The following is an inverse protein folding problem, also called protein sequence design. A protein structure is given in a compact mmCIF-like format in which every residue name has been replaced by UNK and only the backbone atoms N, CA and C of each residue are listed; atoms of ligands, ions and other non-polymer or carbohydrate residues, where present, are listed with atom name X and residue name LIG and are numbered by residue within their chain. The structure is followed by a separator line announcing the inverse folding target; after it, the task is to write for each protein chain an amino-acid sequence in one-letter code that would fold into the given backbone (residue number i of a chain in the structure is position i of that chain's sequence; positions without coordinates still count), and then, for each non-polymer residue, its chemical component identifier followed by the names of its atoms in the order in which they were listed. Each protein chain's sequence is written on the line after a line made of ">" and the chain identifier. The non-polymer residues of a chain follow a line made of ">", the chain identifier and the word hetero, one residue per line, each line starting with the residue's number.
data_IF_479702050458
#
_entry.id   IF_479702050458
#
_cell.length_a   1.000
_cell.length_b   1.000
_cell.length_c   1.000
_cell.angle_alpha   90.00
_cell.angle_beta   90.00
_cell.angle_gamma   90.00
#
_symmetry.space_group_name_H-M   'P 1'
#
loop_
_entity.id
_entity.type
_entity.pdbx_description
1 polymer ?
#
# COMPACT_ATOMS: atom_id res chain seq x y z
N UNK A 1 13.11 3.18 -31.40
CA UNK A 1 13.49 1.81 -31.86
C UNK A 1 11.84 1.70 -31.65
N UNK A 2 11.07 1.23 -31.15
CA UNK A 2 9.90 0.89 -30.88
C UNK A 2 9.09 1.57 -32.31
N UNK A 3 8.99 2.72 -32.37
CA UNK A 3 8.66 3.44 -33.55
C UNK A 3 8.94 3.11 -34.85
N UNK A 4 10.38 2.67 -34.66
CA UNK A 4 11.27 1.93 -35.70
C UNK A 4 10.69 0.83 -36.39
N UNK A 5 10.87 0.39 -35.47
CA UNK A 5 9.97 -1.21 -35.40
C UNK A 5 8.25 -1.27 -35.53
N UNK A 6 7.91 -0.31 -35.78
CA UNK A 6 6.36 0.06 -35.95
C UNK A 6 5.35 -0.45 -35.37
N UNK A 7 6.05 -0.52 -33.84
CA UNK A 7 5.70 -1.33 -32.85
C UNK A 7 4.51 -0.20 -31.85
N UNK A 8 5.11 1.23 -32.11
CA UNK A 8 3.96 2.19 -31.39
C UNK A 8 4.22 3.31 -32.57
N UNK A 9 3.08 4.08 -32.58
CA UNK A 9 3.39 4.96 -33.05
C UNK A 9 3.52 6.49 -32.54
N UNK A 10 4.14 7.21 -33.70
CA UNK A 10 4.71 8.73 -32.73
C UNK A 10 3.36 9.57 -31.99
N UNK A 11 1.92 8.95 -32.17
CA UNK A 11 1.03 9.49 -31.43
C UNK A 11 0.61 8.74 -30.23
N UNK A 12 0.67 7.76 -30.24
CA UNK A 12 0.39 7.11 -29.12
C UNK A 12 2.00 7.35 -28.03
N UNK A 13 2.74 7.78 -28.57
CA UNK A 13 4.26 7.96 -27.62
C UNK A 13 3.95 8.80 -27.14
N UNK A 14 3.13 10.64 -27.93
CA UNK A 14 3.43 11.40 -27.04
C UNK A 14 1.96 11.48 -26.46
N UNK A 15 0.77 10.21 -26.56
CA UNK A 15 0.16 10.05 -25.46
C UNK A 15 0.36 9.51 -24.00
N UNK A 16 1.83 9.06 -24.01
CA UNK A 16 2.38 7.83 -23.26
C UNK A 16 1.81 9.48 -21.25
N UNK A 17 1.94 8.01 -20.49
CA UNK A 17 2.07 9.29 -19.40
C UNK A 17 2.89 8.53 -18.52
N UNK A 18 3.60 9.89 -17.78
CA UNK A 18 5.44 9.50 -17.50
C UNK A 18 5.25 7.79 -16.34
N UNK A 19 4.06 7.26 -16.06
CA UNK A 19 4.55 6.31 -15.55
C UNK A 19 4.65 4.79 -16.90
N UNK A 20 3.93 5.02 -17.54
CA UNK A 20 3.83 3.72 -18.55
C UNK A 20 5.55 4.39 -19.77
N UNK A 21 5.80 5.43 -19.23
CA UNK A 21 6.96 5.88 -20.47
C UNK A 21 8.15 5.06 -19.75
N UNK A 22 8.26 5.29 -18.36
CA UNK A 22 9.27 4.75 -17.20
C UNK A 22 9.27 3.17 -17.47
N UNK A 23 7.63 2.48 -17.29
CA UNK A 23 7.56 0.88 -17.43
C UNK A 23 8.20 0.35 -19.00
N UNK A 24 8.17 1.37 -20.10
CA UNK A 24 8.78 0.35 -21.34
C UNK A 24 10.14 0.99 -21.38
N UNK A 25 10.92 1.82 -20.37
CA UNK A 25 12.18 1.84 -20.33
C UNK A 25 12.80 0.75 -18.84
N UNK A 26 11.68 -0.01 -18.36
CA UNK A 26 12.34 -0.68 -17.45
C UNK A 26 12.43 -2.10 -18.36
N UNK A 27 13.63 -2.44 -18.31
CA UNK A 27 14.32 -3.96 -18.67
C UNK A 27 13.69 -5.17 -18.57
N UNK A 28 12.82 -5.57 -17.52
CA UNK A 28 11.67 -6.57 -16.96
C UNK A 28 10.39 -6.48 -17.75
N UNK A 29 9.63 -5.17 -17.84
CA UNK A 29 8.80 -5.13 -18.58
C UNK A 29 8.89 -5.44 -20.14
N UNK A 30 9.93 -4.78 -20.49
CA UNK A 30 10.64 -4.90 -22.40
C UNK A 30 10.55 -6.24 -22.09
N UNK A 31 10.92 -6.90 -21.35
CA UNK A 31 11.52 -8.71 -21.11
C UNK A 31 9.67 -9.21 -21.30
N UNK A 32 9.28 -8.71 -20.66
CA UNK A 32 7.68 -9.44 -21.08
C UNK A 32 6.92 -9.14 -21.70
N UNK A 33 6.92 -8.24 -22.56
CA UNK A 33 6.25 -7.86 -23.84
C UNK A 33 7.14 -8.95 -24.83
N UNK A 34 8.26 -9.25 -24.75
CA UNK A 34 8.79 -9.77 -25.58
C UNK A 34 8.45 -11.59 -25.73
N UNK A 35 8.11 -11.66 -24.23
CA UNK A 35 7.57 -12.68 -24.11
C UNK A 35 6.19 -13.15 -24.32
N UNK A 36 5.59 -12.04 -24.76
CA UNK A 36 3.73 -11.84 -24.57
C UNK A 36 3.38 -12.00 -23.51
N UNK A 37 4.09 -12.05 -22.12
CA UNK A 37 3.46 -12.11 -21.12
C UNK A 37 2.53 -11.12 -20.92
N UNK A 38 2.65 -9.73 -21.14
CA UNK A 38 1.89 -8.76 -21.75
C UNK A 38 2.21 -7.84 -22.51
N UNK A 39 0.91 -7.45 -23.86
CA UNK A 39 1.07 -6.75 -24.55
C UNK A 39 1.38 -5.58 -25.09
N UNK A 40 1.83 -4.52 -26.20
CA UNK A 40 2.43 -3.53 -25.68
C UNK A 40 0.90 -2.58 -25.55
N UNK A 41 -0.17 -2.94 -26.26
CA UNK A 41 -1.29 -2.20 -26.41
C UNK A 41 -1.52 -2.70 -24.40
N UNK A 42 -1.66 -3.41 -24.13
CA UNK A 42 -2.30 -3.62 -22.53
C UNK A 42 -1.33 -2.48 -21.50
N UNK A 43 -0.31 -2.76 -21.93
CA UNK A 43 0.46 -1.76 -21.68
C UNK A 43 0.13 -0.16 -21.84
N UNK A 44 -0.04 0.20 -22.92
CA UNK A 44 -0.48 1.66 -23.38
C UNK A 44 -1.98 1.90 -22.84
N UNK A 45 -2.77 1.00 -22.80
CA UNK A 45 -3.97 1.06 -21.54
C UNK A 45 -3.92 0.87 -20.29
N UNK A 46 -2.66 0.71 -19.80
CA UNK A 46 -3.03 -0.11 -18.51
C UNK A 46 -2.68 1.50 -17.24
N UNK A 47 -3.10 1.65 -16.35
CA UNK A 47 -3.56 2.83 -15.50
C UNK A 47 -1.91 2.90 -14.78
N UNK A 48 -1.70 3.88 -14.39
CA UNK A 48 -0.18 4.46 -13.86
C UNK A 48 -0.14 3.72 -12.68
N UNK A 49 -0.79 3.07 -11.91
CA UNK A 49 -0.34 2.23 -10.83
C UNK A 49 -0.23 1.04 -11.50
N UNK A 50 -0.84 0.12 -12.46
CA UNK A 50 -0.28 -1.14 -12.96
C UNK A 50 1.39 -1.04 -13.64
N UNK A 51 1.47 0.29 -14.92
CA UNK A 51 2.13 0.68 -14.60
C UNK A 51 4.05 0.79 -13.83
N UNK A 52 3.14 1.21 -12.59
CA UNK A 52 4.34 1.07 -11.77
C UNK A 52 4.50 0.03 -11.20
N UNK A 53 3.24 -0.96 -10.89
CA UNK A 53 3.45 -2.70 -10.20
C UNK A 53 4.20 -3.21 -11.25
N UNK A 54 4.36 -3.18 -12.48
CA UNK A 54 4.74 -3.57 -13.63
C UNK A 54 6.03 -3.30 -13.50
N UNK A 55 6.45 -2.10 -13.05
CA UNK A 55 7.82 -1.69 -12.80
C UNK A 55 8.80 -1.99 -11.75
N UNK A 56 7.98 -2.91 -10.98
CA UNK A 56 8.39 -3.45 -9.87
C UNK A 56 8.85 -4.74 -9.82
N UNK A 57 10.28 -4.85 -9.45
CA UNK A 57 11.16 -6.23 -9.28
C UNK A 57 10.38 -7.61 -8.82
N UNK A 58 9.65 -6.99 -7.41
CA UNK A 58 8.80 -7.70 -6.27
C UNK A 58 7.72 -8.26 -7.49
N UNK A 59 6.73 -7.34 -7.59
CA UNK A 59 5.54 -7.67 -8.29
C UNK A 59 5.89 -8.52 -9.78
N UNK A 60 7.11 -8.30 -10.65
CA UNK A 60 7.42 -8.88 -11.59
C UNK A 60 7.39 -10.47 -10.78
N UNK A 61 8.40 -10.81 -9.83
CA UNK A 61 8.79 -12.69 -9.21
C UNK A 61 7.11 -12.72 -8.72
N UNK A 62 6.42 -12.23 -8.05
CA UNK A 62 4.87 -12.64 -7.96
C UNK A 62 4.47 -12.89 -9.06
N UNK A 63 4.35 -12.43 -10.10
CA UNK A 63 4.28 -13.21 -11.38
C UNK A 63 4.90 -14.51 -12.03
N UNK A 64 5.94 -14.31 -11.93
CA UNK A 64 6.33 -15.29 -12.30
C UNK A 64 6.84 -16.91 -11.57
N UNK A 65 5.90 -16.46 -10.33
CA UNK A 65 5.54 -17.74 -9.26
C UNK A 65 4.28 -17.70 -9.21
N UNK A 66 3.60 -17.32 -9.84
CA UNK A 66 2.21 -17.19 -10.50
C UNK A 66 1.63 -16.92 -9.21
N UNK A 67 2.35 -16.43 -8.23
CA UNK A 67 1.35 -15.81 -6.56
C UNK A 67 0.76 -14.90 -7.16
N UNK A 68 0.74 -13.85 -8.14
CA UNK A 68 -0.58 -13.28 -9.18
C UNK A 68 -0.71 -13.28 -10.11
N UNK A 69 -2.03 -13.09 -11.11
CA UNK A 69 -2.07 -12.96 -12.50
C UNK A 69 -1.89 -11.74 -12.62
N UNK A 70 -1.63 -11.70 -14.45
CA UNK A 70 -1.04 -10.73 -15.04
C UNK A 70 -2.68 -9.21 -14.64
N UNK A 71 -3.73 -10.23 -14.79
CA UNK A 71 -4.75 -9.28 -14.80
C UNK A 71 -5.06 -8.11 -13.47
N UNK A 72 -4.92 -9.22 -12.39
CA UNK A 72 -4.53 -8.65 -10.88
C UNK A 72 -3.99 -7.60 -11.16
N UNK A 73 -2.36 -7.26 -11.65
CA UNK A 73 -1.82 -6.65 -11.96
C UNK A 73 -2.22 -5.30 -12.96
N UNK A 74 -2.96 -5.56 -14.06
CA UNK A 74 -3.50 -4.22 -14.95
C UNK A 74 -4.46 -4.04 -14.31
N UNK A 75 -5.43 -4.29 -13.39
CA UNK A 75 -6.14 -4.08 -12.31
C UNK A 75 -6.29 -3.64 -11.39
N UNK A 76 -5.03 -3.29 -10.89
CA UNK A 76 -4.33 -2.80 -9.43
C UNK A 76 -4.64 -1.88 -8.95
N UNK A 77 -4.84 -1.78 -7.28
CA UNK A 77 -5.16 -0.47 -7.29
C UNK A 77 -3.67 0.54 -6.94
N UNK A 78 -4.26 1.72 -6.74
CA UNK A 78 -3.08 2.81 -6.20
C UNK A 78 -2.42 2.57 -5.18
N UNK A 79 -3.51 2.27 -4.09
CA UNK A 79 -2.96 1.68 -2.85
C UNK A 79 -2.09 -0.17 -2.34
N UNK A 80 -2.93 -0.80 -3.55
CA UNK A 80 -2.28 -1.61 -3.66
C UNK A 80 -0.52 -1.87 -4.40
N UNK A 81 -0.51 -1.10 -4.89
CA UNK A 81 0.91 -0.62 -5.64
C UNK A 81 1.74 -0.18 -4.78
N UNK A 82 1.21 1.10 -4.71
CA UNK A 82 1.99 1.44 -3.10
C UNK A 82 2.86 0.89 -2.07
N UNK A 83 1.52 -0.12 -1.51
CA UNK A 83 1.91 -1.37 -0.38
C UNK A 83 3.21 -2.30 -0.91
N UNK A 84 3.09 -2.90 -2.72
CA UNK A 84 3.78 -4.07 -2.85
C UNK A 84 5.24 -3.39 -3.20
N UNK A 85 4.73 -2.03 -3.41
CA UNK A 85 6.97 -1.13 -3.42
C UNK A 85 7.39 -1.00 -2.14
N UNK A 86 6.61 -1.22 -0.85
CA UNK A 86 7.31 -1.18 0.24
C UNK A 86 7.78 -2.61 0.93
N UNK A 87 8.92 -2.27 1.33
CA UNK A 87 9.90 -3.43 1.59
C UNK A 87 9.22 -4.40 2.78
N UNK A 88 8.95 -3.30 3.64
CA UNK A 88 8.39 -4.19 4.86
C UNK A 88 6.66 -5.04 4.79
N UNK A 89 6.23 -4.44 4.07
CA UNK A 89 4.88 -5.10 3.16
C UNK A 89 5.56 -6.53 2.30
N UNK A 90 6.72 -6.41 1.70
CA UNK A 90 7.01 -7.59 1.48
C UNK A 90 7.34 -8.51 2.70
N UNK A 91 7.91 -8.05 3.74
CA UNK A 91 8.40 -9.51 4.53
C UNK A 91 7.11 -9.67 5.26
N UNK A 92 6.48 -8.64 5.80
CA UNK A 92 5.21 -8.94 6.60
C UNK A 92 4.42 -10.31 5.23
N UNK A 93 4.28 -10.30 4.39
CA UNK A 93 3.75 -10.97 2.98
C UNK A 93 4.87 -12.33 3.56
N UNK A 94 6.34 -12.80 3.21
CA UNK A 94 7.29 -13.31 3.39
C UNK A 94 7.05 -14.41 4.61
N UNK A 95 6.68 -13.63 5.73
CA UNK A 95 6.70 -14.33 7.54
C UNK A 95 5.24 -15.20 7.15
N UNK A 96 4.24 -14.65 6.57
CA UNK A 96 2.60 -14.69 6.47
C UNK A 96 1.96 -14.19 7.60
N UNK A 97 2.23 -12.93 7.95
CA UNK A 97 1.13 -12.12 8.72
C UNK A 97 0.40 -11.18 7.85
N UNK A 98 0.15 -11.44 6.76
CA UNK A 98 -0.44 -11.05 5.77
C UNK A 98 -0.28 -11.29 4.30
N UNK A 99 -1.55 -11.50 3.84
CA UNK A 99 -1.90 -11.87 2.34
C UNK A 99 -1.63 -10.91 1.26
N UNK A 100 -1.28 -11.54 0.15
CA UNK A 100 -1.10 -11.19 -1.31
C UNK A 100 -2.44 -10.39 -1.59
N UNK A 101 -3.91 -10.98 -1.59
CA UNK A 101 -4.89 -10.82 -1.73
C UNK A 101 -5.07 -9.74 -0.47
N UNK A 102 -4.95 -9.74 0.68
CA UNK A 102 -5.28 -8.47 1.61
C UNK A 102 -4.46 -7.18 1.10
N UNK A 103 -3.53 -7.00 0.50
CA UNK A 103 -2.52 -6.34 -0.15
C UNK A 103 -3.47 -5.45 -1.18
N UNK A 104 -3.79 -6.47 -2.20
CA UNK A 104 -4.85 -6.13 -3.12
C UNK A 104 -6.12 -5.52 -2.95
N UNK A 105 -6.92 -6.03 -1.77
CA UNK A 105 -8.14 -5.48 -1.25
C UNK A 105 -7.38 -4.10 -0.07
N UNK A 106 -6.18 -3.56 0.10
CA UNK A 106 -6.27 -2.57 0.52
C UNK A 106 -6.83 -0.93 -0.13
N UNK A 107 -7.78 -0.23 0.80
CA UNK A 107 -7.90 0.64 0.72
C UNK A 107 -7.09 1.76 0.96
N UNK A 108 -7.39 3.61 0.08
CA UNK A 108 -6.53 4.15 0.24
C UNK A 108 -5.97 4.37 2.09
N UNK A 109 -7.14 4.26 3.26
CA UNK A 109 -6.71 4.81 4.53
C UNK A 109 -5.88 3.59 5.30
N UNK A 110 -6.27 2.42 4.84
CA UNK A 110 -5.34 1.16 4.91
C UNK A 110 -3.90 1.12 4.47
N UNK A 111 -3.61 1.30 3.05
CA UNK A 111 -2.46 1.84 2.94
C UNK A 111 -1.62 2.73 3.35
N UNK A 112 -2.30 3.76 3.95
CA UNK A 112 -1.31 4.85 4.75
C UNK A 112 -1.27 4.68 6.03
N UNK A 113 -2.28 3.83 6.58
CA UNK A 113 -1.92 3.25 8.17
C UNK A 113 -0.38 2.14 7.81
N UNK A 114 -0.73 1.39 6.81
CA UNK A 114 0.48 0.55 6.48
C UNK A 114 1.62 0.73 5.91
N UNK A 115 1.75 2.12 5.62
CA UNK A 115 3.24 2.71 5.37
C UNK A 115 3.82 3.07 6.95
N UNK A 116 3.29 3.28 8.00
CA UNK A 116 3.77 3.13 9.26
C UNK A 116 4.13 2.15 10.02
N UNK A 117 5.55 1.97 10.40
CA UNK A 117 5.99 1.43 11.23
C UNK A 117 5.48 0.51 12.01
N UNK A 118 5.13 1.87 13.23
CA UNK A 118 4.31 0.94 14.34
C UNK A 118 3.14 0.27 13.95
N UNK A 119 3.02 0.20 13.12
CA UNK A 119 1.58 -0.44 12.36
C UNK A 119 2.11 -1.55 11.84
N UNK A 120 3.01 -1.45 11.31
CA UNK A 120 3.54 -3.37 11.28
C UNK A 120 4.44 -3.48 12.08
N UNK A 121 4.79 -3.15 13.55
CA UNK A 121 5.00 -3.70 14.76
C UNK A 121 3.76 -4.29 15.40
N UNK A 122 2.63 -3.32 14.91
CA UNK A 122 1.01 -4.02 15.58
C UNK A 122 0.81 -5.30 15.23
N UNK A 123 1.07 -5.09 13.59
CA UNK A 123 0.52 -6.77 12.97
C UNK A 123 1.80 -7.41 13.29
N UNK A 124 3.45 -7.65 13.46
CA UNK A 124 4.01 -8.64 13.57
C UNK A 124 3.89 -8.97 15.11
N UNK A 125 3.14 -8.03 16.23
CA UNK A 125 2.49 -8.44 17.98
C UNK A 125 1.33 -8.86 17.48
N UNK A 126 0.58 -9.48 16.71
CA UNK A 126 -0.85 -9.48 16.46
C UNK A 126 -1.50 -7.81 17.54
N UNK A 127 -1.36 -7.29 17.67
CA UNK A 127 -2.03 -6.21 18.13
C UNK A 127 -3.13 -5.61 17.13
N UNK A 128 -3.14 -5.73 16.16
CA UNK A 128 -4.05 -5.18 15.04
C UNK A 128 -4.17 -6.54 13.93
N UNK A 129 -5.12 -6.97 13.75
CA UNK A 129 -5.48 -7.83 12.43
C UNK A 129 -5.62 -7.40 11.00
N UNK A 130 -5.41 -7.56 10.10
CA UNK A 130 -5.92 -7.10 8.81
C UNK A 130 -6.96 -6.59 8.46
N UNK A 131 -8.26 -8.15 8.66
CA UNK A 131 -10.01 -7.79 8.56
C UNK A 131 -10.25 -5.83 9.47
N UNK A 132 -9.07 -6.08 10.42
CA UNK A 132 -9.08 -4.39 11.20
C UNK A 132 -8.05 -3.17 10.45
N UNK A 133 -7.48 -3.60 9.80
CA UNK A 133 -6.55 -2.78 8.84
C UNK A 133 -7.12 -2.79 7.34
N UNK A 134 -8.00 -3.32 7.45
CA UNK A 134 -8.57 -3.17 5.93
C UNK A 134 -9.62 -2.33 6.11
N UNK A 135 -10.10 -2.31 7.18
CA UNK A 135 -11.84 -1.70 8.01
C UNK A 135 -11.34 -0.02 8.36
N UNK A 136 -10.17 0.29 8.54
CA UNK A 136 -10.04 1.64 9.26
C UNK A 136 -10.49 2.47 8.42
N UNK A 137 -11.28 3.55 9.10
CA UNK A 137 -11.69 4.57 8.87
C UNK A 137 -11.25 5.68 8.69
N UNK A 138 -10.83 6.69 7.89
CA UNK A 138 -10.23 8.01 7.67
C UNK A 138 -9.62 8.21 9.52
N UNK A 139 -10.78 8.68 9.97
CA UNK A 139 -10.15 8.83 11.60
C UNK A 139 -8.84 8.30 12.05
N UNK A 140 -9.16 6.79 12.37
CA UNK A 140 -8.50 5.55 12.94
C UNK A 140 -7.26 5.54 12.15
N UNK A 141 -7.36 5.89 10.77
CA UNK A 141 -5.70 6.19 9.92
C UNK A 141 -5.22 7.23 10.29
N UNK A 142 -5.61 8.10 10.32
CA UNK A 142 -4.90 9.61 10.74
C UNK A 142 -4.19 9.08 12.61
N UNK A 143 -4.89 8.75 13.30
CA UNK A 143 -4.60 8.47 14.78
C UNK A 143 -3.76 7.19 14.76
N UNK A 144 -3.19 6.10 14.04
CA UNK A 144 -2.30 5.57 13.69
C UNK A 144 -1.07 5.71 12.65
N UNK A 145 -1.12 7.12 12.42
CA UNK A 145 -0.19 7.86 11.57
C UNK A 145 0.45 8.81 12.77
N UNK A 146 -0.11 8.86 13.81
CA UNK A 146 0.60 9.92 15.01
C UNK A 146 1.10 8.54 15.87
N UNK A 147 2.20 9.61 16.27
CA UNK A 147 3.50 8.42 16.95
C UNK A 147 3.35 8.62 18.15
N UNK A 148 2.93 9.73 18.98
CA UNK A 148 2.35 9.80 20.75
C UNK A 148 0.93 8.83 20.12
N UNK A 149 0.08 8.20 19.52
CA UNK A 149 -0.88 7.64 19.53
C UNK A 149 -0.71 6.28 19.29
N UNK A 150 1.03 6.08 18.50
CA UNK A 150 1.13 4.59 18.71
C UNK A 150 1.84 3.89 20.04
N UNK A 151 2.79 5.04 20.39
CA UNK A 151 3.29 4.86 21.70
C UNK A 151 2.30 4.63 23.28
N UNK A 152 0.61 5.39 23.11
CA UNK A 152 0.21 5.13 24.01
C UNK A 152 -0.29 3.50 24.01
N UNK A 153 -0.70 3.30 22.83
CA UNK A 153 -1.06 1.72 22.41
C UNK A 153 -0.26 0.76 22.58
N UNK A 154 1.53 1.29 22.37
CA UNK A 154 1.93 0.44 22.67
C UNK A 154 2.44 0.17 24.51
N UNK A 155 2.07 1.09 25.02
CA UNK A 155 1.73 1.11 26.79
C UNK A 155 0.66 0.67 27.04
N UNK A 156 -0.17 0.10 26.09
CA UNK A 156 -1.12 -0.16 26.71
C UNK A 156 -2.51 0.87 27.45
N UNK A 157 -1.76 2.02 27.32
CA UNK A 157 -2.61 2.74 27.97
C UNK A 157 -3.93 3.11 26.92
N UNK A 158 -4.16 3.15 25.56
CA UNK A 158 -5.11 2.71 24.57
C UNK A 158 -4.81 1.52 24.02
N UNK A 159 -5.90 1.35 23.79
CA UNK A 159 -6.22 0.09 23.13
C UNK A 159 -6.67 0.18 21.57
N UNK A 160 -6.26 -0.73 20.75
CA UNK A 160 -6.20 -0.47 19.06
C UNK A 160 -7.91 -0.66 19.40
N UNK A 161 -8.81 -1.10 20.09
CA UNK A 161 -10.29 -1.34 19.09
C UNK A 161 -10.86 0.18 20.22
N UNK A 162 -9.96 0.89 20.91
CA UNK A 162 -10.68 2.53 20.86
C UNK A 162 -10.45 3.16 20.00
N UNK A 163 -9.28 3.14 19.15
CA UNK A 163 -8.06 3.68 17.95
C UNK A 163 -9.46 3.27 17.02
N UNK A 164 -9.55 2.16 16.56
CA UNK A 164 -10.66 1.54 15.42
C UNK A 164 -12.04 2.33 15.55
N UNK A 165 -12.59 2.34 16.63
CA UNK A 165 -13.96 3.11 17.25
C UNK A 165 -13.75 4.60 17.53
N UNK A 166 -11.97 5.49 16.72
CA UNK A 166 -12.26 6.71 17.27
C UNK A 166 -13.40 7.51 16.17
N UNK A 167 -13.80 8.27 16.83
CA UNK A 167 -14.62 9.46 16.01
C UNK A 167 -13.92 10.64 16.04
N UNK A 168 -14.56 11.46 14.71
CA UNK A 168 -12.88 12.59 13.96
C UNK A 168 -12.46 13.24 15.79
N UNK A 169 -13.53 13.68 16.54
CA UNK A 169 -13.02 14.99 17.74
C UNK A 169 -11.78 13.76 18.63
N UNK A 170 -11.97 12.39 18.78
CA UNK A 170 -11.00 11.67 19.23
C UNK A 170 -9.54 11.34 18.71
N UNK A 171 -9.86 11.09 17.64
CA UNK A 171 -8.73 10.75 16.51
C UNK A 171 -7.64 12.01 16.54
N UNK A 172 -8.60 13.99 16.69
CA UNK A 172 -7.86 14.90 16.58
C UNK A 172 -7.22 15.15 18.13
N UNK A 173 -7.88 14.33 19.18
CA UNK A 173 -7.68 14.70 20.67
C UNK A 173 -6.46 13.77 20.98
N UNK A 174 -6.55 12.60 20.00
CA UNK A 174 -5.50 11.64 20.58
C UNK A 174 -4.04 12.10 19.49
N UNK A 175 -4.30 13.21 18.25
CA UNK A 175 -3.26 13.75 17.38
C UNK A 175 -2.53 14.84 18.45
N UNK A 176 -2.77 15.06 19.60
CA UNK A 176 -2.46 16.53 20.43
C UNK A 176 -1.64 15.98 21.52
N UNK A 177 0.00 16.36 21.58
CA UNK A 177 0.67 15.91 22.10
C UNK A 177 0.78 16.53 24.28
N UNK A 178 -0.42 17.80 24.14
CA UNK A 178 -0.74 17.99 25.47
C UNK A 178 -1.60 17.12 26.28
N UNK A 179 -3.12 16.58 25.16
CA UNK A 179 -3.83 15.26 25.35
C UNK A 179 -2.74 13.97 25.68
N UNK A 180 -1.84 13.83 24.98
CA UNK A 180 -1.11 12.41 25.14
C UNK A 180 -0.58 12.70 26.69
N UNK A 181 -0.03 13.39 27.10
CA UNK A 181 0.83 13.74 28.78
C UNK A 181 -0.64 13.41 29.76
N UNK A 182 -1.92 14.27 29.41
CA UNK A 182 -3.00 13.97 30.15
C UNK A 182 -3.03 12.68 30.42
N UNK A 183 -3.08 12.00 29.52
CA UNK A 183 -3.88 10.34 29.36
C UNK A 183 -2.32 9.55 29.79
N UNK A 184 -1.34 10.05 30.06
CA UNK A 184 0.06 9.44 30.69
C UNK A 184 -0.38 9.98 32.10
N UNK A 185 -0.92 11.33 32.49
CA UNK A 185 -1.05 10.69 34.06
C UNK A 185 -1.92 11.04 34.18
N UNK A 186 -3.30 10.17 33.80
CA UNK A 186 -4.07 9.26 34.22
C UNK A 186 -5.47 10.35 34.79
N UNK A 187 -5.03 11.91 34.10
CA UNK A 187 -6.09 12.71 34.14
C UNK A 187 -7.07 12.88 33.56
N UNK A 188 -6.94 12.61 32.01
CA UNK A 188 -7.95 11.85 31.22
C UNK A 188 -8.09 10.73 30.93
N UNK A 189 -9.12 10.13 30.37
CA UNK A 189 -9.03 8.48 29.49
C UNK A 189 -10.10 8.76 28.40
N UNK A 190 -9.91 8.13 27.65
CA UNK A 190 -10.11 7.63 26.39
C UNK A 190 -11.18 6.79 26.51
N UNK A 191 -13.00 7.24 26.33
CA UNK A 191 -13.87 6.12 26.80
C UNK A 191 -14.30 6.01 24.84
#
# INVERSE_FOLDING_TARGET
>A
QLIDEGSITLQQVLNLTNCQSLALQDSGVRKYITKNIITLAQLLESTDAASNALSNIYVRKLIDKNSITLQQVLEISRAASQALSNTYVHELIEKGNITLQQVLELTSFANTALQGEDVHTFIDKNIVSMPEILGLTIQASFALRDKGTCELIQKGIVTMEQVLESTQEASFALSNTYIHKLIEQDTITIQ
#
